data_IF_996811036838
#
_entry.id   IF_996811036838
#
_cell.length_a   1.000
_cell.length_b   1.000
_cell.length_c   1.000
_cell.angle_alpha   90.00
_cell.angle_beta   90.00
_cell.angle_gamma   90.00
#
_symmetry.space_group_name_H-M   'P 1'
#
loop_
_entity.id
_entity.type
_entity.pdbx_description
1 polymer ?
#
# COMPACT_ATOMS: atom_id res chain seq x y z
N UNK A 1 -20.77 -16.49 -15.43
CA UNK A 1 -20.61 -15.60 -13.70
C UNK A 1 -19.23 -15.35 -13.84
N UNK A 2 -19.03 -13.86 -14.09
CA UNK A 2 -17.43 -13.64 -13.72
C UNK A 2 -17.26 -13.60 -12.31
N UNK A 3 -16.19 -14.59 -11.77
CA UNK A 3 -16.07 -14.30 -10.21
C UNK A 3 -15.37 -12.81 -10.19
N UNK A 4 -16.09 -12.50 -8.88
CA UNK A 4 -15.29 -11.59 -8.38
C UNK A 4 -13.93 -11.26 -8.10
N UNK A 5 -12.90 -10.62 -8.45
CA UNK A 5 -11.71 -10.98 -8.32
C UNK A 5 -11.28 -10.66 -6.37
N UNK A 6 -11.01 -12.03 -6.14
CA UNK A 6 -10.78 -11.62 -4.66
C UNK A 6 -9.61 -11.80 -3.96
N UNK A 7 -9.20 -10.31 -2.99
CA UNK A 7 -8.13 -10.01 -2.84
C UNK A 7 -7.56 -11.03 -1.94
N UNK A 8 -6.30 -10.87 -1.45
CA UNK A 8 -5.12 -12.10 -0.48
C UNK A 8 -4.62 -10.63 0.31
N UNK A 9 -5.31 -10.03 0.88
CA UNK A 9 -5.18 -9.13 2.04
C UNK A 9 -4.44 -9.81 3.44
N UNK A 10 -3.72 -8.66 3.78
CA UNK A 10 -2.60 -9.41 5.05
C UNK A 10 -3.64 -8.11 6.01
N UNK A 11 -3.50 -8.63 7.35
CA UNK A 11 -3.60 -8.21 8.20
C UNK A 11 -2.00 -7.18 9.06
N UNK A 12 -2.08 -5.86 9.10
CA UNK A 12 -1.29 -5.47 9.60
C UNK A 12 -0.76 -4.90 10.90
N UNK A 13 0.39 -5.96 11.52
CA UNK A 13 0.74 -5.64 12.35
C UNK A 13 1.25 -4.24 12.74
N UNK A 14 0.91 -3.45 13.38
CA UNK A 14 1.16 -1.45 13.69
C UNK A 14 2.45 -2.10 14.03
N UNK A 15 2.61 -2.89 15.00
CA UNK A 15 4.53 -3.36 16.03
C UNK A 15 5.37 -3.65 14.95
N UNK A 16 5.02 -4.03 13.73
CA UNK A 16 5.81 -4.85 12.89
C UNK A 16 6.55 -3.78 11.43
N UNK A 17 5.42 -3.25 11.58
CA UNK A 17 5.67 -2.15 10.53
C UNK A 17 4.61 -1.12 11.09
N UNK A 18 5.88 0.23 10.91
CA UNK A 18 4.84 1.79 10.76
C UNK A 18 4.38 1.83 9.49
N UNK A 19 2.69 1.76 10.38
CA UNK A 19 1.65 2.50 9.05
C UNK A 19 2.17 3.73 8.90
N UNK A 20 3.10 4.44 8.00
CA UNK A 20 2.80 5.40 7.49
C UNK A 20 1.81 5.71 6.69
N UNK A 21 0.43 6.08 6.98
CA UNK A 21 -0.58 6.70 6.41
C UNK A 21 -0.15 7.35 4.99
N UNK A 22 0.98 7.57 4.49
CA UNK A 22 1.71 8.42 3.81
C UNK A 22 3.01 8.17 3.36
N UNK A 23 3.21 7.11 1.91
CA UNK A 23 4.44 6.63 1.24
C UNK A 23 4.98 7.72 1.53
N UNK A 24 6.33 7.34 2.68
CA UNK A 24 7.13 8.44 2.25
C UNK A 24 8.27 8.91 1.40
N UNK A 25 7.94 9.97 0.29
CA UNK A 25 8.56 9.78 -0.46
C UNK A 25 10.36 10.03 -0.15
N UNK A 26 11.15 9.56 -0.53
CA UNK A 26 12.53 9.19 -0.29
C UNK A 26 13.21 10.54 0.22
N UNK A 27 12.50 11.60 0.68
CA UNK A 27 13.72 13.32 0.91
C UNK A 27 14.85 12.48 2.02
N UNK A 28 15.55 12.37 0.66
CA UNK A 28 17.44 12.28 1.54
C UNK A 28 17.76 13.29 2.46
N UNK A 29 17.40 13.39 3.67
CA UNK A 29 17.73 14.04 4.29
C UNK A 29 17.45 14.38 5.84
N UNK A 30 16.98 13.16 6.88
CA UNK A 30 17.05 13.37 8.21
C UNK A 30 17.83 12.40 8.58
N UNK A 31 19.11 12.22 9.20
CA UNK A 31 20.13 12.09 9.73
C UNK A 31 19.10 11.93 11.38
N UNK A 32 19.02 11.15 11.53
CA UNK A 32 18.87 10.41 13.18
C UNK A 32 18.79 8.99 13.00
N UNK A 33 20.48 8.73 13.39
CA UNK A 33 20.92 7.49 13.62
C UNK A 33 19.86 6.53 14.81
N UNK A 34 18.35 5.70 13.90
CA UNK A 34 18.23 4.65 15.04
C UNK A 34 17.43 3.74 13.86
N UNK A 35 18.85 2.96 13.81
CA UNK A 35 18.85 1.66 12.43
C UNK A 35 17.52 0.73 12.74
N UNK A 36 16.53 0.58 13.57
CA UNK A 36 15.28 0.08 13.81
C UNK A 36 13.87 0.74 12.79
N UNK A 37 14.34 2.30 12.75
CA UNK A 37 13.04 2.87 11.69
C UNK A 37 13.06 2.29 10.71
N UNK A 38 14.30 2.46 10.20
CA UNK A 38 13.84 1.95 8.56
C UNK A 38 13.44 0.26 7.96
N UNK A 39 13.54 -1.13 9.05
CA UNK A 39 13.34 -1.60 8.84
C UNK A 39 11.53 -1.63 8.72
N UNK A 40 11.29 -1.00 9.53
CA UNK A 40 9.25 -1.22 9.72
C UNK A 40 8.97 -0.17 8.47
N UNK A 41 9.93 0.92 7.57
CA UNK A 41 8.89 1.60 6.74
C UNK A 41 9.07 0.81 5.62
N UNK A 42 7.80 0.82 4.84
CA UNK A 42 7.14 0.32 3.74
C UNK A 42 7.71 1.30 2.24
N UNK A 43 8.38 1.19 1.18
CA UNK A 43 8.59 1.77 0.50
C UNK A 43 7.73 1.43 -0.72
N UNK A 44 6.98 2.40 -1.32
CA UNK A 44 6.35 2.06 -2.40
C UNK A 44 7.09 1.25 -3.77
N UNK A 45 7.95 1.20 -3.77
CA UNK A 45 9.04 0.73 -4.44
C UNK A 45 9.30 -0.62 -4.32
N UNK A 46 9.38 -1.00 -3.08
CA UNK A 46 9.92 -2.33 -2.52
C UNK A 46 8.11 -3.28 -2.56
N UNK A 47 8.23 -3.86 -3.64
CA UNK A 47 7.02 -4.93 -3.90
C UNK A 47 7.11 -5.75 -3.31
N UNK A 48 8.35 -6.64 -2.75
CA UNK A 48 8.03 -7.76 -2.03
C UNK A 48 7.53 -7.46 -0.54
N UNK A 49 8.03 -6.23 0.46
CA UNK A 49 7.71 -5.82 1.41
C UNK A 49 6.67 -5.06 1.50
N UNK A 50 6.41 -4.49 0.56
CA UNK A 50 4.66 -4.05 0.66
C UNK A 50 3.85 -5.64 0.29
N UNK A 51 4.12 -6.70 -0.15
CA UNK A 51 3.44 -7.70 -0.29
C UNK A 51 3.76 -8.64 0.67
N UNK A 52 4.23 -8.45 1.70
CA UNK A 52 4.41 -8.69 2.61
C UNK A 52 3.63 -7.90 4.23
N UNK A 53 3.67 -6.89 4.08
CA UNK A 53 3.20 -6.17 5.28
C UNK A 53 1.22 -6.45 4.59
N UNK A 54 1.26 -5.65 3.18
CA UNK A 54 -0.17 -5.66 2.69
C UNK A 54 -1.18 -6.85 1.86
N UNK A 55 -0.19 -7.57 1.31
CA UNK A 55 -1.07 -8.50 0.64
C UNK A 55 -0.92 -8.04 -0.79
N UNK A 56 -1.72 -9.20 -1.67
CA UNK A 56 -2.24 -8.47 -3.13
C UNK A 56 -3.43 -8.29 -3.25
N UNK A 57 -3.31 -7.05 -4.05
CA UNK A 57 -5.17 -6.81 -4.75
C UNK A 57 -5.46 -7.90 -5.65
N UNK A 58 -6.66 -8.33 -5.11
CA UNK A 58 -7.10 -9.01 -6.15
C UNK A 58 -7.36 -9.08 -7.70
N UNK A 59 -7.58 -7.47 -7.74
CA UNK A 59 -8.01 -6.99 -9.40
C UNK A 59 -6.68 -6.55 -9.85
N UNK A 60 -6.00 -5.89 -9.75
CA UNK A 60 -4.84 -5.91 -10.77
C UNK A 60 -3.73 -6.71 -10.25
N UNK A 61 -3.82 -7.55 -9.05
CA UNK A 61 -2.53 -8.67 -9.24
C UNK A 61 -0.74 -7.94 -8.45
N UNK A 62 -1.39 -6.59 -8.23
CA UNK A 62 0.13 -5.51 -7.67
C UNK A 62 0.00 -6.25 -5.91
N UNK A 63 0.68 -5.76 -5.07
CA UNK A 63 0.76 -5.33 -3.71
C UNK A 63 0.26 -4.68 -3.28
N UNK A 64 -0.57 -4.24 -2.06
CA UNK A 64 -1.04 -3.12 -1.28
C UNK A 64 -0.58 -2.20 -1.65
N UNK A 65 -1.18 -1.10 -1.34
CA UNK A 65 0.00 0.12 -0.71
C UNK A 65 -1.16 0.68 0.42
N UNK A 66 -1.42 -0.36 1.37
CA UNK A 66 -2.12 0.05 2.65
C UNK A 66 -3.10 -0.85 3.05
N UNK A 67 -3.13 -0.71 3.90
CA UNK A 67 -4.28 -1.70 5.05
C UNK A 67 -5.40 -1.92 3.90
N UNK A 68 -5.56 -3.27 3.72
CA UNK A 68 -6.95 -3.49 2.94
C UNK A 68 -6.86 -2.71 1.25
N UNK A 69 -5.56 -1.64 1.40
CA UNK A 69 -5.66 -0.14 0.08
C UNK A 69 -4.73 -0.83 -0.92
N UNK A 70 -5.33 -0.54 -2.53
CA UNK A 70 -4.51 -0.26 -3.49
C UNK A 70 -5.09 0.82 -3.68
N UNK A 71 -3.90 1.77 -4.22
CA UNK A 71 -3.97 3.31 -4.93
C UNK A 71 -3.78 2.78 -6.29
N UNK A 72 -3.52 2.23 -6.83
CA UNK A 72 -4.09 2.06 -8.39
C UNK A 72 -5.51 1.46 -8.90
N UNK A 73 -5.86 1.07 -8.15
CA UNK A 73 -7.20 0.34 -8.46
C UNK A 73 -8.21 1.42 -7.68
N UNK A 74 -8.09 2.02 -6.57
CA UNK A 74 -9.16 3.20 -6.27
C UNK A 74 -8.93 4.85 -7.21
N UNK A 75 -7.88 4.82 -7.26
CA UNK A 75 -7.45 5.65 -8.70
C UNK A 75 -8.37 5.74 -9.63
N UNK A 76 -8.09 4.81 -10.12
CA UNK A 76 -9.04 4.10 -11.64
C UNK A 76 -10.85 4.56 -11.06
N UNK A 77 -10.76 3.58 -9.80
CA UNK A 77 -12.56 4.12 -9.55
C UNK A 77 -13.04 5.28 -9.51
N UNK A 78 -12.06 6.26 -8.39
CA UNK A 78 -12.36 7.59 -7.88
C UNK A 78 -12.57 8.10 -9.65
N UNK A 79 -11.56 8.55 -10.33
CA UNK A 79 -11.29 8.74 -12.13
C UNK A 79 -12.73 8.72 -12.80
N UNK A 80 -13.21 7.44 -12.43
CA UNK A 80 -15.17 7.03 -13.19
C UNK A 80 -15.89 7.39 -12.37
N UNK A 81 -15.54 7.75 -10.93
CA UNK A 81 -16.78 8.04 -10.13
C UNK A 81 -16.86 9.35 -10.61
N UNK A 82 -15.85 10.71 -10.77
CA UNK A 82 -16.25 11.77 -10.76
C UNK A 82 -16.60 12.38 -11.94
N UNK A 83 -16.38 11.05 -12.97
CA UNK A 83 -17.70 11.48 -14.30
C UNK A 83 -19.08 11.61 -13.90
N UNK A 84 -19.18 11.06 -12.89
CA UNK A 84 -20.34 10.56 -12.49
C UNK A 84 -21.16 11.86 -11.30
N UNK A 85 -20.03 12.52 -11.16
CA UNK A 85 -21.10 13.52 -10.15
C UNK A 85 -21.05 15.02 -10.72
N UNK A 86 -22.08 15.38 -10.55
CA UNK A 86 -22.97 16.64 -11.09
C UNK A 86 -23.85 17.02 -10.27
#
# INVERSE_FOLDING_TARGET
MDEKPKNLWKYVDENEYHVIDYVAISTVDSTTESENVYERVVYIEDLEKRKQAYGICGECKEPGTGENWCQSCNSKRFKDDFKNWT
#
